data_IF_495776327500
#
_entry.id   IF_495776327500
#
_cell.length_a   1.000
_cell.length_b   1.000
_cell.length_c   1.000
_cell.angle_alpha   90.00
_cell.angle_beta   90.00
_cell.angle_gamma   90.00
#
_symmetry.space_group_name_H-M   'P 1'
#
loop_
_entity.id
_entity.type
_entity.pdbx_description
1 polymer ?
#
# COMPACT_ATOMS: atom_id res chain seq x y z
N UNK A 1 -2.62 14.36 -8.00
CA UNK A 1 -2.64 13.26 -7.50
C UNK A 1 -1.36 13.42 -7.10
N UNK A 2 -1.68 11.84 -6.18
CA UNK A 2 -0.70 11.58 -5.40
C UNK A 2 -1.06 10.62 -4.07
N UNK A 3 -0.04 10.44 -3.25
CA UNK A 3 -0.63 9.39 -2.07
C UNK A 3 -1.13 9.73 -1.06
N UNK A 4 -2.31 9.73 -0.43
CA UNK A 4 -2.60 9.95 0.53
C UNK A 4 -2.66 9.01 1.76
N UNK A 5 -1.92 9.78 2.48
CA UNK A 5 -1.97 8.89 3.88
C UNK A 5 -3.13 8.87 5.27
N UNK A 6 -3.69 7.78 5.97
CA UNK A 6 -4.38 8.02 6.76
C UNK A 6 -3.79 6.85 7.53
N UNK A 7 -4.34 7.34 8.96
CA UNK A 7 -4.25 6.19 10.27
C UNK A 7 -5.37 5.77 11.08
N UNK A 8 -4.98 4.75 11.59
CA UNK A 8 -6.34 4.10 12.57
C UNK A 8 -5.47 4.25 14.04
N UNK A 9 -6.42 4.36 14.91
CA UNK A 9 -5.69 4.08 16.12
C UNK A 9 -4.75 4.38 16.60
N UNK A 10 -4.30 6.25 16.32
CA UNK A 10 -3.59 6.74 17.02
C UNK A 10 -2.29 6.62 16.32
N UNK A 11 -1.78 6.09 15.55
CA UNK A 11 -0.88 5.44 14.66
C UNK A 11 -0.03 6.65 14.41
N UNK A 12 0.96 7.38 14.11
CA UNK A 12 1.42 8.73 13.29
C UNK A 12 2.64 8.27 13.01
N UNK A 13 3.13 8.31 11.70
CA UNK A 13 4.28 8.21 10.97
C UNK A 13 5.29 9.97 11.32
N UNK A 14 6.30 9.57 11.32
CA UNK A 14 7.55 10.16 11.28
C UNK A 14 7.12 11.29 10.08
N UNK A 15 7.46 12.42 10.37
CA UNK A 15 6.52 13.01 8.91
C UNK A 15 8.23 13.00 8.43
N UNK A 16 9.17 12.44 8.42
CA UNK A 16 10.00 12.29 7.40
C UNK A 16 10.18 11.25 6.58
N UNK A 17 9.24 10.12 7.23
CA UNK A 17 9.06 8.99 6.71
C UNK A 17 7.76 9.40 5.81
N UNK A 18 6.88 10.03 6.05
CA UNK A 18 5.58 10.65 5.25
C UNK A 18 6.32 11.09 3.90
N UNK A 19 7.64 11.74 3.93
CA UNK A 19 8.07 12.30 2.67
C UNK A 19 8.87 11.30 1.58
N UNK A 20 9.03 10.42 2.28
CA UNK A 20 10.18 9.00 1.85
C UNK A 20 8.82 8.34 0.85
N UNK A 21 8.08 8.23 1.63
CA UNK A 21 6.78 7.22 1.17
C UNK A 21 6.55 8.00 -0.49
N UNK A 22 6.48 9.14 0.00
CA UNK A 22 5.39 9.91 -1.55
C UNK A 22 6.60 10.17 -2.29
N UNK A 23 7.74 10.11 -2.24
CA UNK A 23 8.81 10.53 -3.22
C UNK A 23 8.76 8.51 -3.62
N UNK A 24 8.30 8.12 -3.03
CA UNK A 24 8.63 6.51 -3.52
C UNK A 24 7.61 6.10 -4.60
N UNK A 25 5.96 6.97 -4.15
CA UNK A 25 5.62 6.62 -4.72
C UNK A 25 5.00 7.89 -6.17
N UNK A 26 6.23 9.07 -6.40
CA UNK A 26 6.52 9.79 -7.18
C UNK A 26 7.38 9.07 -8.40
N UNK A 27 8.36 8.29 -7.91
CA UNK A 27 9.12 7.46 -8.94
C UNK A 27 8.43 6.65 -9.27
N UNK A 28 7.69 5.67 -9.10
CA UNK A 28 6.79 5.04 -9.33
C UNK A 28 5.53 5.40 -10.25
N UNK A 29 5.43 6.40 -9.96
CA UNK A 29 4.34 6.83 -10.42
C UNK A 29 4.94 7.75 -12.30
N UNK A 30 5.86 7.90 -11.98
CA UNK A 30 6.86 8.78 -13.39
C UNK A 30 7.18 7.31 -14.26
N UNK A 31 7.77 5.90 -13.78
CA UNK A 31 8.01 4.72 -14.61
C UNK A 31 6.90 4.08 -14.79
N UNK A 32 5.65 4.30 -14.25
CA UNK A 32 4.27 3.37 -14.62
C UNK A 32 3.47 3.98 -14.90
N UNK A 33 3.50 5.69 -15.33
CA UNK A 33 2.95 6.64 -15.99
C UNK A 33 1.36 6.51 -15.03
N UNK A 34 1.74 6.52 -14.09
CA UNK A 34 0.34 6.68 -13.10
C UNK A 34 0.10 8.15 -12.44
N UNK A 35 1.18 9.23 -12.86
CA UNK A 35 1.01 10.69 -12.45
C UNK A 35 -0.65 11.01 -12.30
N UNK A 36 -1.40 10.67 -13.07
CA UNK A 36 -3.32 11.32 -12.93
C UNK A 36 -3.82 10.19 -11.70
N UNK A 37 -3.14 9.32 -11.14
CA UNK A 37 -4.08 8.25 -10.31
C UNK A 37 -3.33 9.05 -8.91
N UNK A 38 -4.11 8.80 -8.08
CA UNK A 38 -3.53 8.60 -6.93
C UNK A 38 -4.13 7.08 -5.86
N UNK A 39 -3.38 7.19 -4.88
CA UNK A 39 -3.55 5.78 -4.00
C UNK A 39 -3.56 6.29 -2.47
N UNK A 40 -4.64 5.34 -1.91
CA UNK A 40 -4.76 5.85 -0.38
C UNK A 40 -3.69 4.37 0.20
N UNK A 41 -3.28 5.03 1.13
CA UNK A 41 -2.79 4.16 2.65
C UNK A 41 -3.27 4.50 3.52
N UNK A 42 -3.66 3.02 4.29
CA UNK A 42 -4.07 3.07 5.90
C UNK A 42 -3.57 2.80 6.55
N UNK A 43 -2.72 3.51 7.71
CA UNK A 43 -1.63 2.43 8.49
C UNK A 43 -2.47 2.05 9.85
N UNK A 44 -2.20 0.83 9.98
CA UNK A 44 -3.50 0.05 10.71
C UNK A 44 -2.70 -0.88 11.83
N UNK A 45 -3.30 -1.51 12.54
CA UNK A 45 -2.88 -2.34 13.53
C UNK A 45 -3.28 -3.78 13.22
N UNK A 46 -2.33 -5.28 14.21
CA UNK A 46 -2.68 -6.27 13.68
C UNK A 46 -4.18 -6.30 13.53
N UNK A 47 -4.65 -6.04 14.77
CA UNK A 47 -6.21 -6.16 15.20
C UNK A 47 -7.24 -6.31 14.24
N UNK A 48 -6.79 -4.51 13.48
CA UNK A 48 -7.51 -4.16 12.54
C UNK A 48 -7.64 -4.74 11.11
N UNK A 49 -5.96 -5.47 11.02
CA UNK A 49 -5.30 -5.89 9.49
C UNK A 49 -6.12 -7.72 9.38
N UNK A 50 -5.72 -7.65 11.00
CA UNK A 50 -6.98 -8.84 11.06
C UNK A 50 -8.38 -9.41 10.58
N UNK A 51 -8.82 -8.18 11.02
CA UNK A 51 -10.41 -7.61 10.31
C UNK A 51 -10.41 -7.37 8.93
N UNK A 52 -9.55 -7.10 8.49
CA UNK A 52 -9.40 -6.77 6.67
C UNK A 52 -9.64 -8.00 6.16
N UNK A 53 -8.18 -8.69 6.76
CA UNK A 53 -8.25 -9.96 5.97
C UNK A 53 -9.01 -10.96 6.06
N UNK A 54 -9.65 -11.26 7.03
CA UNK A 54 -11.19 -11.75 7.31
C UNK A 54 -12.19 -11.61 6.17
N UNK A 55 -12.20 -10.16 6.56
CA UNK A 55 -13.48 -9.33 5.69
C UNK A 55 -13.46 -10.03 4.39
N UNK A 56 -12.39 -9.80 3.71
CA UNK A 56 -11.86 -9.38 2.37
C UNK A 56 -11.19 -10.58 1.92
N UNK A 57 -10.49 -11.00 2.57
CA UNK A 57 -9.71 -12.49 2.00
C UNK A 57 -10.31 -13.54 2.25
N UNK A 58 -11.13 -13.26 3.44
CA UNK A 58 -11.43 -14.42 3.82
C UNK A 58 -10.47 -15.40 4.82
N UNK A 59 -9.50 -14.80 5.40
CA UNK A 59 -8.08 -15.57 6.10
C UNK A 59 -8.50 -14.74 7.68
N UNK A 60 -8.41 -15.65 8.46
CA UNK A 60 -8.74 -15.65 9.59
C UNK A 60 -7.09 -15.15 10.31
N UNK A 61 -6.23 -14.16 9.70
CA UNK A 61 -4.57 -13.96 10.14
C UNK A 61 -4.40 -12.07 9.65
N UNK A 62 -3.06 -12.23 10.83
CA UNK A 62 -2.74 -10.63 10.20
C UNK A 62 -1.77 -10.70 9.09
N UNK A 63 -1.40 -9.83 8.37
CA UNK A 63 -0.71 -9.84 7.43
C UNK A 63 0.48 -8.29 7.30
N UNK A 64 1.40 -8.52 6.40
CA UNK A 64 1.72 -7.28 6.48
C UNK A 64 1.12 -5.92 5.77
N UNK A 65 0.96 -6.16 4.31
CA UNK A 65 0.29 -5.25 3.49
C UNK A 65 -0.82 -5.96 2.27
N UNK A 66 -2.18 -5.27 3.00
CA UNK A 66 -3.23 -5.88 1.42
C UNK A 66 -3.77 -4.62 0.71
N UNK A 67 -3.80 -4.81 -0.62
CA UNK A 67 -3.94 -3.98 -1.78
C UNK A 67 -5.89 -4.15 -2.01
N UNK A 68 -6.75 -3.00 -2.07
CA UNK A 68 -7.70 -3.32 -2.38
C UNK A 68 -7.83 -2.76 -3.85
N UNK A 69 -8.92 -3.06 -4.90
CA UNK A 69 -9.21 -1.93 -5.64
C UNK A 69 -10.55 -1.14 -5.27
N UNK A 70 -10.75 -0.08 -6.08
CA UNK A 70 -12.13 0.38 -5.50
C UNK A 70 -12.71 0.32 -7.01
N UNK A 71 -13.07 -1.25 -7.97
CA UNK A 71 -13.49 -1.46 -8.45
C UNK A 71 -15.41 -1.51 -8.46
N UNK A 72 -15.98 -1.47 -7.15
CA UNK A 72 -17.33 -1.41 -7.10
C UNK A 72 -17.46 0.45 -6.95
N UNK A 73 -16.62 1.36 -7.50
CA UNK A 73 -16.58 2.72 -6.99
C UNK A 73 -16.50 3.06 -8.88
N UNK A 74 -16.60 4.77 -9.01
CA UNK A 74 -16.32 4.66 -10.06
C UNK A 74 -14.99 5.14 -10.52
N UNK A 75 -13.83 4.65 -10.43
CA UNK A 75 -12.85 4.95 -9.63
C UNK A 75 -12.22 5.82 -11.20
N UNK A 76 -12.61 5.49 -12.12
CA UNK A 76 -12.79 6.38 -13.55
C UNK A 76 -12.68 7.62 -13.23
N UNK A 77 -13.62 8.35 -12.17
CA UNK A 77 -14.53 9.67 -12.05
C UNK A 77 -13.55 10.10 -10.75
N UNK A 78 -12.82 9.06 -10.24
CA UNK A 78 -12.07 9.56 -9.01
C UNK A 78 -10.31 9.31 -8.98
N UNK A 79 -10.22 9.20 -9.91
CA UNK A 79 -8.69 8.65 -10.50
C UNK A 79 -7.82 8.26 -9.59
N UNK A 80 -8.94 7.21 -8.76
CA UNK A 80 -8.13 6.82 -7.28
C UNK A 80 -7.63 5.30 -7.54
N UNK A 81 -6.72 4.70 -7.89
CA UNK A 81 -6.27 3.51 -8.38
C UNK A 81 -6.41 2.37 -7.57
N UNK A 82 -6.39 2.69 -6.21
CA UNK A 82 -6.85 1.89 -5.43
C UNK A 82 -6.80 1.89 -3.57
N UNK A 83 -6.63 1.28 -2.63
CA UNK A 83 -5.78 1.27 -1.28
C UNK A 83 -5.24 0.16 -0.92
N UNK A 84 -4.24 1.21 0.12
CA UNK A 84 -3.60 -0.16 0.27
C UNK A 84 -3.41 0.05 1.81
N UNK A 85 -3.89 -1.20 2.62
CA UNK A 85 -3.37 -1.22 4.37
C UNK A 85 -1.87 -1.65 4.59
N UNK A 86 -1.36 -1.01 5.71
CA UNK A 86 -0.25 -1.56 5.58
C UNK A 86 0.05 -1.55 7.62
N UNK A 87 0.24 -3.05 7.83
CA UNK A 87 0.20 -3.03 9.36
C UNK A 87 1.44 -2.49 10.07
N UNK A 88 1.67 -1.72 10.98
CA UNK A 88 2.75 -0.89 11.37
C UNK A 88 3.61 -1.89 12.67
N UNK A 89 2.68 -2.67 12.81
CA UNK A 89 2.94 -3.89 14.25
C UNK A 89 3.64 -5.01 13.23
N UNK A 90 3.26 -5.11 12.09
CA UNK A 90 3.97 -6.53 11.33
C UNK A 90 5.00 -6.32 10.99
N UNK A 91 5.06 -5.17 9.89
CA UNK A 91 6.04 -4.39 9.39
C UNK A 91 7.56 -3.96 10.14
N UNK A 92 7.05 -3.41 11.52
CA UNK A 92 8.05 -3.66 12.83
C UNK A 92 9.07 -4.90 12.96
N UNK A 93 8.10 -5.76 13.59
CA UNK A 93 8.84 -6.75 13.77
C UNK A 93 9.36 -7.60 12.53
N UNK A 94 9.09 -7.03 11.47
CA UNK A 94 9.23 -7.98 10.06
C UNK A 94 10.65 -7.75 10.20
N UNK A 95 10.60 -6.11 10.07
CA UNK A 95 12.06 -5.07 10.26
C UNK A 95 13.37 -5.62 10.82
N UNK A 96 12.88 -5.59 12.39
CA UNK A 96 13.85 -6.52 13.21
C UNK A 96 14.19 -7.76 12.82
N UNK A 97 13.63 -8.68 12.39
CA UNK A 97 13.72 -9.91 12.36
C UNK A 97 14.22 -10.15 10.96
N UNK A 98 14.38 -8.73 9.58
CA UNK A 98 15.25 -9.00 8.45
C UNK A 98 16.34 -8.15 8.38
N UNK A 99 16.28 -7.44 10.20
CA UNK A 99 17.76 -6.51 9.85
C UNK A 99 17.74 -5.43 9.17
N UNK A 100 16.43 -4.86 8.79
CA UNK A 100 16.19 -3.94 8.10
C UNK A 100 16.23 -2.74 8.97
N UNK A 101 15.90 -1.28 8.28
CA UNK A 101 15.29 -0.15 9.29
C UNK A 101 13.58 -0.37 9.04
N UNK A 102 12.67 0.29 9.71
CA UNK A 102 11.13 0.34 9.72
C UNK A 102 11.19 1.46 8.34
N UNK A 103 11.71 1.66 8.01
CA UNK A 103 11.36 3.16 7.35
C UNK A 103 11.70 2.36 5.51
N UNK A 104 13.15 1.93 5.92
CA UNK A 104 13.30 0.91 4.40
C UNK A 104 12.04 -0.02 4.03
N UNK A 105 11.85 -0.62 5.43
CA UNK A 105 10.94 -2.15 5.29
C UNK A 105 9.59 -1.62 4.64
N UNK A 106 8.71 -0.18 5.48
CA UNK A 106 7.61 0.21 5.08
C UNK A 106 7.89 0.89 3.84
N UNK A 107 8.81 1.20 2.85
CA UNK A 107 8.67 1.63 2.33
C UNK A 107 8.61 0.38 0.81
N UNK A 108 9.24 -0.40 1.00
CA UNK A 108 9.35 -1.73 0.21
C UNK A 108 7.55 -2.25 0.46
N UNK A 109 6.82 -2.12 1.69
CA UNK A 109 5.38 -2.74 1.51
C UNK A 109 4.81 -1.83 0.72
N UNK A 110 5.15 -0.05 0.62
CA UNK A 110 3.98 0.32 0.15
C UNK A 110 4.85 0.04 -1.79
N UNK A 111 5.55 -0.19 -1.92
CA UNK A 111 6.04 -0.85 -3.79
C UNK A 111 5.35 -1.66 -4.14
N UNK A 112 5.54 -2.89 -2.96
CA UNK A 112 4.89 -4.38 -3.42
C UNK A 112 3.31 -4.16 -3.40
N UNK A 113 3.10 -3.20 -2.25
CA UNK A 113 1.24 -2.82 -2.52
C UNK A 113 0.52 -2.34 -3.40
N UNK A 114 1.60 -1.52 -4.11
CA UNK A 114 1.21 -0.44 -5.68
C UNK A 114 1.39 -2.14 -6.60
N UNK A 115 2.47 -2.86 -6.57
CA UNK A 115 2.16 -3.59 -7.59
C UNK A 115 1.39 -4.57 -7.29
N UNK A 116 0.69 -5.05 -6.45
CA UNK A 116 -0.20 -5.84 -6.22
C UNK A 116 -1.84 -5.63 -6.07
N UNK A 117 -1.90 -4.03 -6.28
CA UNK A 117 -3.25 -3.64 -6.68
C UNK A 117 -3.80 -4.35 -7.69
N UNK A 118 -5.16 -5.24 -7.92
CA UNK A 118 -5.61 -5.92 -8.84
C UNK A 118 -6.26 -4.81 -9.96
N UNK A 119 -5.71 -4.35 -11.14
CA UNK A 119 -5.94 -3.60 -11.91
C UNK A 119 -6.53 -4.25 -13.31
N UNK A 120 -7.18 -3.44 -14.26
CA UNK A 120 -7.31 -4.01 -15.41
C UNK A 120 -6.67 -3.08 -16.81
N UNK A 121 -5.68 -2.34 -16.23
CA UNK A 121 -5.11 -1.02 -17.09
C UNK A 121 -4.01 -2.08 -17.69
N UNK A 122 -3.77 -2.00 -18.68
CA UNK A 122 -2.72 -2.78 -19.92
C UNK A 122 -1.69 -2.38 -19.21
N UNK A 123 -0.94 -1.25 -19.31
CA UNK A 123 0.63 -0.16 -19.27
C UNK A 123 0.72 -1.06 -17.74
N UNK A 124 -0.16 -1.16 -16.73
CA UNK A 124 0.23 -1.61 -15.66
C UNK A 124 0.31 -3.20 -15.59
N UNK A 125 -0.34 -3.94 -16.03
CA UNK A 125 -0.06 -5.26 -16.54
C UNK A 125 0.58 -5.68 -17.08
N UNK A 126 1.64 -5.04 -18.13
CA UNK A 126 2.79 -5.25 -19.31
C UNK A 126 3.57 -5.10 -18.74
N UNK A 127 3.81 -4.47 -17.66
CA UNK A 127 5.20 -4.68 -16.59
C UNK A 127 5.38 -5.91 -15.63
N UNK A 128 3.90 -6.73 -15.15
CA UNK A 128 4.09 -7.69 -14.50
C UNK A 128 4.16 -9.05 -14.86
N UNK A 129 5.90 -9.10 -15.41
CA UNK A 129 5.73 -10.48 -16.04
C UNK A 129 6.34 -10.94 -14.75
N UNK A 130 7.22 -10.30 -13.98
CA UNK A 130 7.52 -11.13 -12.71
C UNK A 130 5.88 -11.40 -12.24
N UNK A 131 6.23 -12.37 -11.70
CA UNK A 131 4.84 -12.63 -10.50
C UNK A 131 5.22 -12.25 -9.71
N UNK A 132 4.99 -12.17 -8.72
CA UNK A 132 5.33 -11.97 -7.75
C UNK A 132 4.84 -12.19 -6.58
#
# INVERSE_FOLDING_TARGET
MGLEISYSNGFVLDKNLEVKLNKAFEVISAEEDLSQYSINIRIVNDKEMMDLNRKFRKKDSSTNVLSFTNNDISKSMTGNLGDIAINHDFVKRESIEQGKTFDDHIIHMLIHGIYHIPVSYTHLRAHETRED
#
